data_IF_547107356020
#
_entry.id   IF_547107356020
#
_cell.length_a   1.000
_cell.length_b   1.000
_cell.length_c   1.000
_cell.angle_alpha   90.00
_cell.angle_beta   90.00
_cell.angle_gamma   90.00
#
_symmetry.space_group_name_H-M   'P 1'
#
loop_
_entity.id
_entity.type
_entity.pdbx_description
1 polymer ?
#
# COMPACT_ATOMS: atom_id res chain seq x y z
N UNK A 1 -1.33 24.04 -25.25
CA UNK A 1 -1.10 24.54 -24.09
C UNK A 1 -2.40 24.80 -23.10
N UNK A 2 -1.97 23.69 -22.08
CA UNK A 2 -3.32 23.61 -20.99
C UNK A 2 -2.32 23.83 -19.53
N UNK A 3 -2.62 25.09 -19.31
CA UNK A 3 -2.13 25.80 -17.52
C UNK A 3 -2.54 25.12 -17.00
N UNK A 4 -1.86 23.72 -16.46
CA UNK A 4 -2.26 23.04 -14.70
C UNK A 4 -2.58 24.34 -13.96
N UNK A 5 -3.52 24.81 -13.34
CA UNK A 5 -3.39 25.95 -12.34
C UNK A 5 -3.01 25.05 -11.23
N UNK A 6 -1.84 25.67 -10.52
CA UNK A 6 -1.33 25.07 -9.83
C UNK A 6 -1.99 25.57 -8.30
N UNK A 7 -2.68 25.33 -7.91
CA UNK A 7 -4.01 25.86 -6.70
C UNK A 7 -2.51 25.60 -5.26
N UNK A 8 -2.00 26.71 -5.30
CA UNK A 8 -0.80 27.22 -3.87
C UNK A 8 -2.29 27.41 -2.99
N UNK A 9 -2.71 26.44 -2.38
CA UNK A 9 -3.40 26.74 -0.87
C UNK A 9 -2.03 26.75 -0.35
N UNK A 10 -1.52 27.80 0.23
CA UNK A 10 -1.08 28.24 1.46
C UNK A 10 -1.39 27.82 2.77
N UNK A 11 -0.98 25.72 2.70
CA UNK A 11 -1.05 25.03 3.75
C UNK A 11 -0.45 25.47 5.25
N UNK A 12 -1.69 25.57 5.98
CA UNK A 12 -1.10 26.03 7.54
C UNK A 12 0.25 25.32 7.93
N UNK A 13 1.57 25.17 8.21
CA UNK A 13 2.33 24.46 8.74
C UNK A 13 2.08 23.43 9.13
N UNK A 14 1.82 22.15 8.28
CA UNK A 14 1.56 20.71 9.20
C UNK A 14 1.89 20.75 10.59
N UNK A 15 2.42 21.06 11.34
CA UNK A 15 2.75 21.33 12.78
C UNK A 15 2.54 21.48 13.81
N UNK A 16 1.84 22.51 13.90
CA UNK A 16 1.39 23.66 14.82
C UNK A 16 0.74 23.44 16.33
N UNK A 17 0.11 22.25 16.30
CA UNK A 17 -0.52 22.39 17.96
C UNK A 17 -0.44 20.25 17.66
N UNK A 18 -0.98 19.47 19.07
CA UNK A 18 -1.54 18.34 19.27
C UNK A 18 -2.94 18.48 19.66
N UNK A 19 -4.05 17.93 18.96
CA UNK A 19 -4.05 17.01 18.37
C UNK A 19 -3.38 16.89 17.02
N UNK A 20 -1.96 15.75 16.44
CA UNK A 20 -2.11 15.97 14.70
C UNK A 20 -2.78 14.79 14.39
N UNK A 21 -2.97 15.35 13.27
CA UNK A 21 -3.79 14.78 12.48
C UNK A 21 -3.47 14.65 10.81
N UNK A 22 -2.94 13.20 10.46
CA UNK A 22 -2.52 13.50 8.57
C UNK A 22 -3.59 12.73 8.04
N UNK A 23 -4.07 12.47 6.78
CA UNK A 23 -4.72 11.62 6.30
C UNK A 23 -3.74 11.01 4.74
N UNK A 24 -3.71 10.90 4.50
CA UNK A 24 -2.52 10.17 3.52
C UNK A 24 -3.87 9.15 2.36
N UNK A 25 -4.06 9.25 1.00
CA UNK A 25 -5.03 8.45 0.07
C UNK A 25 -3.62 8.14 -0.80
N UNK A 26 -3.66 6.64 -0.79
CA UNK A 26 -2.82 5.88 -2.11
C UNK A 26 -3.23 7.00 -3.60
N UNK A 27 -2.35 6.90 -4.31
CA UNK A 27 -2.59 7.26 -5.49
C UNK A 27 -3.66 6.53 -6.40
N UNK A 28 -4.40 7.05 -6.86
CA UNK A 28 -5.46 6.20 -7.65
C UNK A 28 -4.55 6.00 -9.21
N UNK A 29 -4.27 6.94 -9.43
CA UNK A 29 -3.57 7.48 -11.24
C UNK A 29 -2.30 6.04 -11.39
N UNK A 30 -1.71 5.36 -10.72
CA UNK A 30 -1.27 4.31 -10.96
C UNK A 30 -2.19 2.82 -10.93
N UNK A 31 -2.84 3.12 -10.28
CA UNK A 31 -4.06 1.91 -10.12
C UNK A 31 -5.01 1.79 -11.08
N UNK A 32 -5.54 2.92 -11.78
CA UNK A 32 -6.25 3.25 -13.08
C UNK A 32 -5.69 2.74 -14.10
N UNK A 33 -4.39 3.21 -14.11
CA UNK A 33 -3.24 3.15 -15.41
C UNK A 33 -3.33 1.36 -15.42
N UNK A 34 -2.74 1.14 -14.66
CA UNK A 34 -2.47 -0.81 -14.47
C UNK A 34 -3.95 -1.63 -14.72
N UNK A 35 -5.24 -1.14 -14.11
CA UNK A 35 -6.47 -1.56 -14.79
C UNK A 35 -6.39 -1.20 -16.43
N UNK A 36 -6.82 -0.57 -16.66
CA UNK A 36 -6.92 0.01 -17.84
C UNK A 36 -6.19 -0.27 -18.95
N UNK A 37 -4.59 -0.97 -18.37
CA UNK A 37 -3.75 -2.41 -19.24
C UNK A 37 -4.25 -3.39 -19.25
N UNK A 38 -4.85 -3.68 -17.94
CA UNK A 38 -5.17 -5.09 -17.88
C UNK A 38 -6.55 -6.12 -18.57
N UNK A 39 -7.19 -4.94 -18.58
CA UNK A 39 -8.55 -4.89 -19.42
C UNK A 39 -8.65 -5.50 -20.56
N UNK A 40 -7.91 -4.82 -21.53
CA UNK A 40 -7.86 -5.32 -23.15
C UNK A 40 -7.04 -6.70 -23.07
N UNK A 41 -6.10 -6.74 -22.15
CA UNK A 41 -5.48 -7.78 -22.22
C UNK A 41 -5.86 -9.29 -21.85
N UNK A 42 -6.91 -8.86 -20.98
CA UNK A 42 -7.72 -10.24 -20.40
C UNK A 42 -9.03 -10.21 -21.74
N UNK A 43 -9.47 -9.45 -22.00
CA UNK A 43 -11.05 -9.47 -23.02
C UNK A 43 -9.85 -10.51 -24.35
N UNK A 44 -8.86 -9.74 -25.12
CA UNK A 44 -8.63 -10.48 -26.17
C UNK A 44 -8.28 -11.96 -26.16
N UNK A 45 -8.31 -12.65 -25.22
CA UNK A 45 -8.52 -14.21 -24.51
C UNK A 45 -9.97 -14.62 -24.45
N UNK A 46 -11.07 -14.06 -23.23
CA UNK A 46 -12.05 -14.27 -22.84
C UNK A 46 -13.09 -14.10 -23.84
N UNK A 47 -13.35 -12.84 -24.70
CA UNK A 47 -14.07 -12.80 -25.76
C UNK A 47 -14.39 -13.07 -26.85
N UNK A 48 -12.95 -13.82 -27.54
CA UNK A 48 -13.21 -14.94 -28.68
C UNK A 48 -13.69 -16.01 -27.76
N UNK A 49 -13.09 -16.38 -26.87
CA UNK A 49 -13.93 -18.00 -26.10
C UNK A 49 -15.28 -17.68 -25.76
N UNK A 50 -15.85 -16.38 -25.32
CA UNK A 50 -16.92 -16.52 -25.27
C UNK A 50 -17.99 -16.57 -26.26
N UNK A 51 -17.29 -16.09 -27.44
CA UNK A 51 -18.36 -16.02 -28.65
C UNK A 51 -18.37 -17.39 -29.14
N UNK A 52 -17.33 -18.01 -29.68
CA UNK A 52 -17.13 -18.94 -29.67
C UNK A 52 -18.07 -19.96 -28.44
N UNK A 53 -18.21 -20.16 -27.78
CA UNK A 53 -19.67 -21.01 -26.89
C UNK A 53 -20.55 -20.38 -26.79
N UNK A 54 -20.69 -19.01 -27.47
CA UNK A 54 -22.27 -18.68 -27.71
C UNK A 54 -22.56 -18.98 -28.92
N UNK A 55 -21.66 -19.29 -30.29
CA UNK A 55 -22.14 -19.47 -31.39
C UNK A 55 -22.04 -20.92 -32.02
N UNK A 56 -21.11 -21.47 -31.56
CA UNK A 56 -20.74 -22.81 -31.88
C UNK A 56 -20.70 -23.97 -30.27
N UNK A 57 -21.99 -23.40 -29.15
CA UNK A 57 -21.99 -24.44 -27.89
C UNK A 57 -22.29 -25.74 -28.37
N UNK A 58 -23.11 -25.96 -29.61
CA UNK A 58 -23.35 -27.30 -29.74
C UNK A 58 -22.21 -28.48 -30.06
N UNK A 59 -21.81 -28.12 -31.09
CA UNK A 59 -20.21 -28.44 -31.74
C UNK A 59 -19.56 -28.08 -30.73
N UNK A 60 -18.72 -27.24 -29.86
CA UNK A 60 -18.22 -27.72 -28.59
C UNK A 60 -18.24 -28.97 -27.86
N UNK A 61 -19.89 -28.82 -27.09
CA UNK A 61 -20.48 -29.61 -26.98
C UNK A 61 -20.03 -31.05 -26.61
N UNK A 62 -20.17 -31.88 -28.47
CA UNK A 62 -20.07 -32.85 -28.99
C UNK A 62 -18.69 -33.32 -29.50
N UNK A 63 -17.94 -31.77 -29.78
CA UNK A 63 -16.08 -32.37 -29.80
C UNK A 63 -15.56 -32.35 -27.71
N UNK A 64 -16.27 -31.90 -27.23
CA UNK A 64 -15.54 -32.13 -25.27
C UNK A 64 -16.13 -33.83 -25.52
N UNK A 65 -17.34 -34.34 -26.18
CA UNK A 65 -17.62 -35.47 -25.64
C UNK A 65 -16.59 -36.67 -26.05
N UNK A 66 -16.34 -36.32 -27.51
CA UNK A 66 -15.10 -37.31 -28.17
C UNK A 66 -13.99 -36.90 -27.46
N UNK A 67 -13.83 -35.75 -27.08
CA UNK A 67 -12.01 -35.73 -26.46
C UNK A 67 -12.19 -34.94 -25.10
N UNK A 68 -12.44 -35.95 -23.99
CA UNK A 68 -12.42 -35.44 -23.00
C UNK A 68 -11.43 -34.36 -22.51
N UNK A 69 -9.64 -35.58 -22.55
CA UNK A 69 -8.98 -35.26 -22.17
C UNK A 69 -8.26 -33.95 -22.69
N UNK A 70 -8.56 -33.67 -24.02
CA UNK A 70 -8.42 -31.98 -24.72
C UNK A 70 -9.16 -31.58 -24.05
N UNK A 71 -10.34 -31.55 -23.29
CA UNK A 71 -11.18 -30.71 -23.40
C UNK A 71 -10.69 -30.49 -21.44
N UNK A 72 -10.95 -30.87 -20.68
CA UNK A 72 -9.96 -30.76 -19.66
C UNK A 72 -8.56 -29.80 -20.31
N UNK A 73 -8.03 -30.22 -20.09
CA UNK A 73 -6.80 -29.43 -20.74
C UNK A 73 -6.99 -27.92 -21.20
N UNK A 74 -7.95 -27.75 -22.12
CA UNK A 74 -8.30 -26.44 -22.23
C UNK A 74 -8.69 -25.86 -21.06
N UNK A 75 -10.01 -26.31 -20.38
CA UNK A 75 -10.38 -25.90 -19.20
C UNK A 75 -9.95 -25.40 -18.17
N UNK A 76 -8.37 -26.10 -17.96
CA UNK A 76 -7.62 -25.69 -16.76
C UNK A 76 -6.56 -24.65 -17.18
N UNK A 77 -6.24 -24.65 -18.27
CA UNK A 77 -5.63 -23.75 -19.40
C UNK A 77 -6.52 -22.09 -18.96
N UNK A 78 -7.50 -22.36 -19.27
CA UNK A 78 -8.56 -21.02 -19.79
C UNK A 78 -8.61 -20.51 -18.00
N UNK A 79 -9.08 -21.40 -17.18
CA UNK A 79 -9.11 -21.15 -15.56
C UNK A 79 -7.96 -20.47 -15.06
N UNK A 80 -6.94 -21.31 -15.32
CA UNK A 80 -5.17 -20.60 -14.72
C UNK A 80 -5.09 -19.04 -15.49
N UNK A 81 -5.86 -18.84 -16.92
CA UNK A 81 -5.50 -17.84 -17.27
C UNK A 81 -6.30 -16.45 -16.77
N UNK A 82 -7.70 -17.36 -16.38
CA UNK A 82 -8.49 -16.44 -15.52
C UNK A 82 -8.08 -15.98 -14.29
N UNK A 83 -7.02 -17.06 -13.53
CA UNK A 83 -6.63 -16.76 -12.21
C UNK A 83 -5.14 -16.02 -12.00
N UNK A 84 -4.82 -15.80 -13.34
CA UNK A 84 -3.79 -15.11 -13.82
C UNK A 84 -3.75 -13.82 -13.75
N UNK A 85 -5.13 -13.24 -13.78
CA UNK A 85 -5.79 -11.91 -14.19
C UNK A 85 -6.68 -11.50 -13.25
N UNK A 86 -7.00 -12.17 -12.35
CA UNK A 86 -8.01 -12.23 -10.83
C UNK A 86 -6.85 -11.66 -9.76
N UNK A 87 -6.09 -12.84 -9.80
CA UNK A 87 -5.17 -12.35 -8.21
C UNK A 87 -4.24 -11.19 -8.39
N UNK A 88 -3.84 -10.50 -9.71
CA UNK A 88 -3.02 -8.90 -9.88
C UNK A 88 -4.29 -7.62 -9.91
N UNK A 89 -5.49 -8.63 -10.39
CA UNK A 89 -6.75 -7.64 -10.57
C UNK A 89 -7.62 -6.97 -8.77
N UNK A 90 -7.60 -8.55 -8.24
CA UNK A 90 -7.80 -8.06 -6.89
C UNK A 90 -7.07 -7.33 -5.91
N UNK A 91 -5.85 -7.15 -6.62
CA UNK A 91 -4.42 -6.66 -5.37
C UNK A 91 -4.45 -5.30 -5.62
N UNK A 92 -5.18 -5.12 -6.91
CA UNK A 92 -5.04 -3.90 -7.74
C UNK A 92 -6.04 -3.13 -6.79
N UNK A 93 -7.25 -3.65 -6.53
CA UNK A 93 -8.50 -3.18 -6.10
C UNK A 93 -8.84 -3.38 -4.81
N UNK A 94 -8.03 -3.85 -3.90
CA UNK A 94 -7.52 -3.76 -2.87
C UNK A 94 -6.95 -2.35 -1.96
N UNK A 95 -5.66 -2.13 -2.82
CA UNK A 95 -5.13 -1.43 -2.83
C UNK A 95 -6.20 0.58 -3.29
N UNK A 96 -6.99 0.03 -3.96
CA UNK A 96 -7.95 1.13 -4.63
C UNK A 96 -8.69 1.92 -3.47
N UNK A 97 -8.57 3.21 -2.77
CA UNK A 97 -9.20 3.58 -1.69
C UNK A 97 -8.90 3.62 -0.52
N UNK A 98 -7.84 2.96 -0.43
CA UNK A 98 -7.01 2.78 0.96
C UNK A 98 -6.84 4.45 1.79
N UNK A 99 -7.59 4.91 2.71
CA UNK A 99 -7.30 5.81 3.63
C UNK A 99 -6.67 5.90 4.62
N UNK A 100 -5.39 6.19 4.67
CA UNK A 100 -4.93 5.89 6.00
C UNK A 100 -4.86 6.97 6.76
N UNK A 101 -5.70 6.96 7.80
CA UNK A 101 -5.79 8.70 8.86
C UNK A 101 -5.20 8.19 9.96
N UNK A 102 -3.74 9.22 10.21
CA UNK A 102 -3.10 9.21 11.45
C UNK A 102 -3.37 10.15 12.05
N UNK A 103 -3.74 9.26 13.75
CA UNK A 103 -3.77 11.12 15.16
C UNK A 103 -2.96 10.53 15.49
N UNK A 104 -2.55 11.52 16.24
CA UNK A 104 -1.26 11.50 17.58
C UNK A 104 -1.97 12.84 18.26
N UNK A 105 -2.23 12.37 19.23
CA UNK A 105 -2.65 12.86 20.53
C UNK A 105 -2.47 12.68 22.09
N UNK A 106 -1.82 12.90 22.67
CA UNK A 106 -1.66 12.44 24.44
C UNK A 106 -0.78 11.58 23.95
N UNK A 107 0.82 11.49 23.78
CA UNK A 107 1.51 10.65 23.43
C UNK A 107 1.08 9.37 23.06
N UNK A 108 0.20 9.00 22.31
CA UNK A 108 -0.62 8.21 21.45
C UNK A 108 -0.62 8.49 19.84
N UNK A 109 0.12 7.43 19.33
CA UNK A 109 0.04 7.38 17.82
C UNK A 109 -1.47 6.37 17.38
N UNK A 110 -2.23 6.99 16.65
CA UNK A 110 -3.90 5.88 16.49
C UNK A 110 -3.35 5.91 15.06
N UNK A 111 -3.12 4.49 14.31
CA UNK A 111 -3.30 4.67 12.67
C UNK A 111 -4.88 4.18 12.14
N UNK A 112 -5.63 4.28 11.71
CA UNK A 112 -6.60 3.76 11.04
C UNK A 112 -6.72 4.10 10.13
N UNK A 113 -6.71 2.26 9.17
CA UNK A 113 -6.15 1.77 7.83
C UNK A 113 -7.65 1.72 7.13
N UNK A 114 -8.52 2.48 6.59
CA UNK A 114 -9.80 2.33 6.08
C UNK A 114 -9.33 2.02 4.41
N UNK A 115 -10.06 0.36 3.81
CA UNK A 115 -9.84 0.01 2.89
C UNK A 115 -11.66 -0.09 2.24
N UNK A 116 -11.84 -0.02 0.85
CA UNK A 116 -12.98 -1.09 0.40
C UNK A 116 -13.41 -2.38 1.00
N UNK A 117 -12.68 -3.01 1.68
CA UNK A 117 -12.67 -4.57 2.21
C UNK A 117 -12.49 -4.43 3.52
N UNK A 118 -12.49 -3.76 4.51
CA UNK A 118 -12.30 -3.39 5.64
C UNK A 118 -11.80 -2.44 6.28
N UNK A 119 -11.76 -2.03 7.46
CA UNK A 119 -10.82 -1.06 8.69
C UNK A 119 -10.19 -1.75 9.71
N UNK A 120 -8.79 -1.48 9.32
CA UNK A 120 -7.68 -1.70 10.30
C UNK A 120 -7.37 -1.00 10.95
N UNK A 121 -7.63 -1.04 12.68
CA UNK A 121 -6.70 -0.15 13.63
C UNK A 121 -6.04 -0.66 14.57
N UNK A 122 -4.91 0.39 14.81
CA UNK A 122 -4.33 0.16 15.74
C UNK A 122 -3.38 1.16 16.45
N UNK A 123 -2.83 0.85 17.48
CA UNK A 123 -2.79 1.92 18.51
C UNK A 123 -0.90 1.70 19.23
N UNK A 124 -0.07 2.64 19.39
CA UNK A 124 1.20 2.42 20.00
C UNK A 124 1.17 3.60 20.79
N UNK A 125 1.81 3.65 22.02
CA UNK A 125 2.23 4.64 22.59
C UNK A 125 3.74 5.67 21.73
N UNK A 126 3.54 6.81 21.93
CA UNK A 126 4.65 7.64 21.48
C UNK A 126 5.70 7.37 21.95
N UNK A 127 6.29 6.98 23.05
CA UNK A 127 7.34 6.46 23.64
C UNK A 127 7.89 5.21 22.88
N UNK A 128 7.16 4.16 21.92
CA UNK A 128 7.84 3.36 21.04
C UNK A 128 8.59 3.48 20.19
N UNK A 129 8.32 5.10 19.63
CA UNK A 129 8.68 5.69 17.85
C UNK A 129 9.82 5.84 18.81
N UNK A 130 11.18 5.72 17.69
CA UNK A 130 12.39 6.20 17.68
C UNK A 130 13.11 7.87 17.86
N UNK A 131 11.89 8.04 16.81
CA UNK A 131 12.52 9.33 16.11
C UNK A 131 11.43 9.30 14.83
N UNK A 132 12.31 11.26 14.40
CA UNK A 132 11.66 11.52 13.07
C UNK A 132 12.44 11.13 12.22
N UNK A 133 12.00 10.71 10.93
CA UNK A 133 13.42 10.49 9.45
C UNK A 133 12.68 11.01 8.42
N UNK A 134 13.56 12.39 8.18
CA UNK A 134 13.54 12.70 6.65
C UNK A 134 14.11 11.88 5.50
N UNK A 135 12.88 11.62 4.53
CA UNK A 135 13.21 10.78 3.85
C UNK A 135 13.08 11.47 2.40
N UNK A 136 14.07 11.07 1.25
CA UNK A 136 13.96 10.96 -0.04
C UNK A 136 13.61 10.26 -0.89
N UNK A 137 12.52 10.08 -1.67
CA UNK A 137 12.14 9.23 -2.40
C UNK A 137 11.74 9.80 -3.90
N UNK A 138 12.60 9.13 -4.69
CA UNK A 138 12.22 9.20 -5.91
C UNK A 138 11.41 8.29 -6.74
N UNK A 139 10.84 8.56 -7.26
CA UNK A 139 9.79 7.80 -8.09
C UNK A 139 9.58 8.83 -9.77
N UNK A 140 8.97 7.85 -10.36
CA UNK A 140 8.68 7.92 -12.09
C UNK A 140 7.67 9.64 -12.15
N UNK A 141 7.00 10.10 -10.91
CA UNK A 141 6.73 11.36 -11.38
C UNK A 141 7.01 12.20 -10.38
N UNK A 142 8.87 11.91 -10.40
CA UNK A 142 9.72 13.31 -9.59
C UNK A 142 10.22 12.62 -8.27
N UNK A 143 11.09 13.72 -7.53
CA UNK A 143 11.07 13.59 -6.30
C UNK A 143 9.99 13.80 -5.02
N UNK A 144 9.86 13.13 -4.34
CA UNK A 144 9.18 13.35 -3.11
C UNK A 144 10.02 13.31 -1.62
N UNK A 145 9.72 14.25 -0.66
CA UNK A 145 10.35 14.64 0.11
C UNK A 145 9.22 13.79 1.53
N UNK A 146 9.78 12.87 2.51
CA UNK A 146 8.63 12.30 2.81
C UNK A 146 9.27 12.27 4.84
N UNK A 147 8.08 12.86 5.41
CA UNK A 147 8.73 12.77 6.98
C UNK A 147 7.70 12.06 7.91
N UNK A 148 8.90 11.05 8.37
CA UNK A 148 8.21 9.49 8.88
C UNK A 148 8.37 9.34 10.20
N UNK A 149 7.59 8.96 10.98
CA UNK A 149 7.61 8.32 12.58
C UNK A 149 7.90 7.23 12.29
N UNK A 150 9.31 7.11 12.97
CA UNK A 150 10.15 5.82 12.76
C UNK A 150 9.91 4.49 13.89
N UNK A 151 9.19 4.05 13.86
CA UNK A 151 9.06 2.25 14.46
C UNK A 151 9.78 1.53 14.16
N UNK A 152 10.29 0.95 15.51
CA UNK A 152 10.88 -0.37 15.22
C UNK A 152 10.81 -1.43 15.01
N UNK A 153 9.81 -1.91 14.64
CA UNK A 153 8.97 -2.64 13.86
C UNK A 153 8.71 -2.16 12.19
N UNK A 154 8.43 -2.28 11.33
CA UNK A 154 8.69 -1.29 9.89
C UNK A 154 7.66 -1.04 9.51
N UNK A 155 6.23 -1.97 9.83
CA UNK A 155 4.80 -2.10 9.89
C UNK A 155 4.36 -1.24 10.70
N UNK A 156 4.55 -0.66 11.64
CA UNK A 156 4.57 0.44 12.61
C UNK A 156 4.81 1.63 12.12
N UNK A 157 5.89 2.22 11.21
CA UNK A 157 6.63 3.36 11.00
C UNK A 157 5.45 4.29 10.56
N UNK A 158 4.96 5.56 10.51
CA UNK A 158 4.33 6.23 10.17
C UNK A 158 4.73 7.28 8.83
N UNK A 159 4.08 7.68 8.30
CA UNK A 159 4.16 8.67 7.52
C UNK A 159 3.67 10.05 7.69
N UNK A 160 3.88 11.07 8.53
CA UNK A 160 3.50 11.87 8.82
C UNK A 160 2.98 13.44 7.39
N UNK A 161 4.59 13.95 6.59
CA UNK A 161 4.09 14.60 5.72
C UNK A 161 4.66 13.94 4.62
N UNK A 162 4.15 14.56 3.29
CA UNK A 162 5.05 14.23 2.25
C UNK A 162 4.73 15.12 1.11
N UNK A 163 5.80 15.99 0.55
CA UNK A 163 6.03 17.40 -0.41
C UNK A 163 6.58 17.20 -1.09
N UNK A 164 6.82 17.65 -2.41
CA UNK A 164 8.11 18.31 -3.34
C UNK A 164 9.12 18.76 -2.36
N UNK A 165 8.97 19.48 -1.56
CA UNK A 165 10.45 19.95 -0.43
C UNK A 165 9.81 19.49 0.62
N UNK A 166 10.62 19.28 1.97
CA UNK A 166 10.35 19.48 3.18
C UNK A 166 11.50 20.65 3.94
N UNK A 167 11.57 21.84 4.10
CA UNK A 167 12.44 22.70 4.79
C UNK A 167 12.97 22.33 6.04
N UNK A 168 14.17 22.04 6.60
CA UNK A 168 14.36 21.80 8.26
C UNK A 168 13.75 22.42 8.99
N UNK A 169 13.27 24.09 8.85
CA UNK A 169 12.46 24.15 9.92
C UNK A 169 11.33 23.56 10.47
N UNK A 170 10.46 22.66 9.40
CA UNK A 170 9.44 22.12 9.30
C UNK A 170 9.68 20.68 10.38
N UNK A 171 11.10 20.15 9.55
CA UNK A 171 11.69 18.90 10.72
C UNK A 171 11.28 19.22 12.23
N UNK A 172 12.08 20.56 11.77
CA UNK A 172 12.40 20.77 13.84
C UNK A 172 11.29 21.17 14.46
N UNK A 173 10.55 21.38 13.71
CA UNK A 173 8.33 21.48 14.48
C UNK A 173 8.31 20.27 14.72
N UNK A 174 8.30 19.42 13.59
CA UNK A 174 7.90 18.06 14.16
C UNK A 174 8.50 17.41 14.92
N UNK A 175 9.82 17.50 15.30
CA UNK A 175 10.87 17.16 16.09
C UNK A 175 10.62 17.29 17.84
N UNK A 176 10.20 18.78 17.74
CA UNK A 176 9.77 19.63 19.34
C UNK A 176 8.26 19.04 19.29
N UNK A 177 7.47 19.15 18.20
CA UNK A 177 5.93 18.77 18.52
C UNK A 177 6.15 16.99 19.28
N UNK A 178 7.15 16.41 18.74
CA UNK A 178 6.34 15.01 18.87
C UNK A 178 7.78 14.42 20.65
N UNK A 179 8.30 15.72 20.58
CA UNK A 179 9.49 15.82 21.62
C UNK A 179 10.54 14.31 21.48
N UNK A 180 10.56 14.06 20.01
CA UNK A 180 11.41 13.00 19.71
C UNK A 180 12.40 13.25 18.63
N UNK A 181 13.84 12.88 18.84
CA UNK A 181 14.95 12.96 18.08
C UNK A 181 14.72 13.12 16.60
N UNK A 182 15.35 13.57 15.90
CA UNK A 182 15.91 13.61 14.34
C UNK A 182 16.52 12.38 14.20
N UNK A 183 16.17 11.28 13.21
CA UNK A 183 16.81 10.19 12.96
C UNK A 183 16.98 10.51 11.75
N UNK A 184 18.31 9.80 11.37
CA UNK A 184 19.20 10.07 9.39
C UNK A 184 18.41 9.41 8.96
N UNK A 185 18.30 9.67 7.66
CA UNK A 185 17.87 8.35 6.31
C UNK A 185 18.65 7.12 6.44
N UNK A 186 19.49 7.22 7.01
CA UNK A 186 20.61 5.35 6.66
C UNK A 186 20.42 4.96 8.15
N UNK A 187 20.00 5.68 9.14
CA UNK A 187 19.40 4.60 10.73
C UNK A 187 17.90 3.88 10.15
N UNK A 188 17.61 4.86 9.38
CA UNK A 188 16.07 3.88 8.37
C UNK A 188 15.67 2.88 8.19
N UNK A 189 17.29 2.80 7.04
CA UNK A 189 17.43 1.69 6.80
C UNK A 189 17.78 0.31 7.93
N UNK A 190 18.95 0.37 8.36
CA UNK A 190 19.57 -0.43 9.36
C UNK A 190 18.42 -0.72 10.58
N UNK A 191 17.23 -0.16 11.02
CA UNK A 191 16.36 -0.37 11.56
C UNK A 191 15.65 -1.05 10.83
N UNK A 192 14.93 -1.04 9.64
CA UNK A 192 14.40 -2.02 9.06
C UNK A 192 15.25 -3.18 8.75
N UNK A 193 16.50 -3.48 8.55
CA UNK A 193 16.86 -4.81 8.10
C UNK A 193 17.37 -5.49 9.80
N UNK A 194 17.60 -5.06 10.70
CA UNK A 194 17.68 -5.67 12.58
C UNK A 194 16.25 -6.44 12.31
N UNK A 195 15.09 -6.02 12.35
CA UNK A 195 13.57 -6.39 12.74
C UNK A 195 13.12 -7.40 11.53
N UNK A 196 13.93 -7.35 10.10
CA UNK A 196 14.07 -8.34 9.43
C UNK A 196 14.76 -9.71 10.08
N UNK A 197 15.75 -9.27 10.69
CA UNK A 197 17.02 -10.49 11.65
C UNK A 197 16.41 -10.85 12.87
N UNK A 198 15.48 -10.40 13.29
CA UNK A 198 14.87 -10.94 14.89
C UNK A 198 13.91 -11.91 14.46
N UNK A 199 13.98 -13.24 14.89
CA UNK A 199 13.35 -14.40 15.08
C UNK A 199 11.95 -14.05 15.58
N UNK A 200 11.13 -14.76 14.96
CA UNK A 200 9.81 -14.90 15.51
C UNK A 200 9.65 -15.67 16.88
N UNK A 201 9.05 -14.16 17.67
CA UNK A 201 8.54 -14.12 19.21
C UNK A 201 7.75 -15.39 19.51
N UNK A 202 7.36 -16.36 18.63
CA UNK A 202 6.94 -17.09 18.79
C UNK A 202 7.33 -18.65 19.13
N UNK A 203 8.82 -18.44 19.26
CA UNK A 203 9.76 -19.58 20.20
C UNK A 203 10.37 -18.96 21.74
N UNK A 204 9.46 -18.49 22.51
CA UNK A 204 9.61 -18.87 23.84
C UNK A 204 8.89 -19.93 24.29
N UNK A 205 10.25 -21.16 24.67
CA UNK A 205 9.59 -22.29 25.08
C UNK A 205 8.68 -22.10 26.70
N UNK A 206 7.83 -22.52 26.70
CA UNK A 206 6.99 -23.16 28.01
C UNK A 206 7.72 -23.37 28.95
N UNK A 207 8.09 -22.51 29.78
CA UNK A 207 8.88 -23.13 30.78
C UNK A 207 7.99 -23.93 31.78
N UNK A 208 8.58 -25.40 31.69
CA UNK A 208 8.12 -26.30 32.34
C UNK A 208 7.69 -26.37 33.89
N UNK A 209 6.78 -26.00 33.64
CA UNK A 209 5.89 -25.96 35.30
C UNK A 209 6.19 -27.56 35.59
N UNK A 210 6.87 -27.77 36.31
CA UNK A 210 7.32 -29.11 37.78
C UNK A 210 6.67 -28.57 39.27
#
# INVERSE_FOLDING_TARGET
MLQAASSNVASAPPFGSLPFQAEHRSSRTGAVLMLLLLVPVFSMVIVPVGLVLAFAGHEVREATAHHPLAAAILSAGLIAWVALFLVPAKRIIQRFGIRRRVTIAQERVTVADESLFGARHWSAPLAEFRGVAHHIRSTLSGVRHELILVHPSRNRSVLLHSAHAIAQPTIDRATALFRLQQISAHELYRVTQRAADSPPISALPEAQAA
#
